data_IF_990570301849
#
_entry.id   IF_990570301849
#
_cell.length_a   1.000
_cell.length_b   1.000
_cell.length_c   1.000
_cell.angle_alpha   90.00
_cell.angle_beta   90.00
_cell.angle_gamma   90.00
#
_symmetry.space_group_name_H-M   'P 1'
#
loop_
_entity.id
_entity.type
_entity.pdbx_description
1 polymer ?
#
# COMPACT_ATOMS: atom_id res chain seq x y z
N UNK A 1 10.94 9.65 -17.17
CA UNK A 1 11.38 8.46 -16.66
C UNK A 1 12.87 8.47 -16.08
N UNK A 2 12.77 9.40 -14.94
CA UNK A 2 14.40 10.29 -14.74
C UNK A 2 15.14 8.48 -13.96
N UNK A 3 14.42 7.86 -13.12
CA UNK A 3 14.78 6.72 -12.67
C UNK A 3 15.70 4.97 -13.23
N UNK A 4 14.68 5.33 -14.34
CA UNK A 4 14.61 4.06 -15.35
C UNK A 4 16.39 4.64 -16.25
N UNK A 5 16.23 5.52 -16.47
CA UNK A 5 17.33 5.93 -16.86
C UNK A 5 18.85 6.15 -16.15
N UNK A 6 18.28 6.35 -15.32
CA UNK A 6 19.85 6.35 -14.44
C UNK A 6 19.94 4.98 -14.27
N UNK A 7 19.20 4.21 -13.96
CA UNK A 7 19.99 2.61 -13.81
C UNK A 7 20.12 2.19 -14.70
N UNK A 8 19.91 2.40 -16.19
CA UNK A 8 20.41 2.08 -17.21
C UNK A 8 22.04 2.77 -17.16
N UNK A 9 21.96 4.19 -17.17
CA UNK A 9 23.31 4.30 -16.71
C UNK A 9 24.05 3.58 -16.01
N UNK A 10 24.13 3.52 -15.23
CA UNK A 10 24.54 2.48 -13.90
C UNK A 10 24.93 0.88 -14.11
N UNK A 11 24.37 0.52 -15.63
CA UNK A 11 24.49 -0.31 -16.13
C UNK A 11 23.27 -2.10 -15.59
N UNK A 12 22.45 -1.11 -14.97
CA UNK A 12 20.95 -2.01 -15.03
C UNK A 12 20.82 -2.87 -16.37
N UNK A 13 20.81 -3.89 -16.54
CA UNK A 13 20.06 -4.97 -17.66
C UNK A 13 18.50 -4.91 -17.18
N UNK A 14 17.65 -4.36 -18.13
CA UNK A 14 16.03 -4.66 -17.74
C UNK A 14 15.58 -5.73 -18.99
N UNK A 15 15.16 -6.99 -18.39
CA UNK A 15 14.48 -7.98 -19.35
C UNK A 15 12.83 -7.60 -19.25
N UNK A 16 12.43 -7.22 -19.82
CA UNK A 16 11.04 -6.38 -20.04
C UNK A 16 10.10 -7.97 -20.52
N UNK A 17 9.14 -7.88 -20.24
CA UNK A 17 7.89 -9.04 -20.41
C UNK A 17 8.30 -10.12 -20.13
N UNK A 18 9.04 -10.47 -19.07
CA UNK A 18 9.26 -11.41 -18.30
C UNK A 18 8.66 -11.65 -16.64
N UNK A 19 8.29 -12.81 -16.98
CA UNK A 19 7.65 -13.57 -15.37
C UNK A 19 8.07 -14.38 -14.55
N UNK A 20 8.62 -14.06 -13.38
CA UNK A 20 9.22 -15.15 -12.92
C UNK A 20 8.46 -16.69 -12.69
N UNK A 21 8.74 -18.02 -12.57
CA UNK A 21 8.55 -18.98 -12.72
C UNK A 21 9.00 -19.64 -11.24
N UNK A 22 9.86 -19.70 -10.96
CA UNK A 22 10.54 -20.37 -9.74
C UNK A 22 12.21 -19.95 -9.64
N UNK A 23 12.61 -20.55 -8.42
CA UNK A 23 14.53 -20.53 -8.47
C UNK A 23 14.48 -21.71 -7.95
N UNK A 24 15.90 -22.16 -8.78
CA UNK A 24 16.64 -23.15 -8.46
C UNK A 24 17.91 -22.72 -7.57
N UNK A 25 18.60 -23.35 -6.78
CA UNK A 25 19.40 -24.04 -5.88
C UNK A 25 19.35 -25.27 -4.60
N UNK A 26 20.29 -24.81 -4.27
CA UNK A 26 20.57 -26.02 -2.85
C UNK A 26 20.88 -25.72 -1.82
N UNK A 27 20.33 -25.04 -0.55
CA UNK A 27 20.00 -24.01 0.67
C UNK A 27 20.47 -22.53 0.20
N UNK A 28 20.92 -22.17 -1.01
CA UNK A 28 20.98 -21.01 -1.47
C UNK A 28 20.85 -21.20 -2.91
N UNK A 29 19.84 -19.88 -3.53
CA UNK A 29 20.22 -19.74 -5.05
C UNK A 29 21.14 -19.73 -5.92
N UNK A 30 20.57 -20.24 -7.11
CA UNK A 30 21.75 -20.04 -7.75
C UNK A 30 21.45 -20.01 -9.40
N UNK A 31 20.42 -19.80 -9.26
CA UNK A 31 18.92 -19.76 -10.81
C UNK A 31 17.96 -19.11 -10.53
N UNK A 32 17.69 -18.29 -11.73
CA UNK A 32 16.51 -17.49 -11.31
C UNK A 32 15.46 -18.22 -12.95
N UNK A 33 14.19 -18.46 -12.47
CA UNK A 33 13.94 -19.33 -14.19
C UNK A 33 12.79 -18.03 -14.28
N UNK A 34 12.35 -17.88 -15.49
CA UNK A 34 11.39 -16.76 -15.89
C UNK A 34 10.75 -17.21 -17.52
N UNK A 35 9.54 -16.67 -17.43
CA UNK A 35 8.93 -17.27 -18.90
C UNK A 35 8.81 -15.66 -19.55
N UNK A 36 8.93 -15.55 -21.03
CA UNK A 36 8.70 -14.61 -21.78
C UNK A 36 7.05 -14.26 -21.61
N UNK A 37 6.69 -13.30 -22.10
CA UNK A 37 5.76 -12.27 -21.71
C UNK A 37 5.11 -11.60 -23.11
N UNK A 38 4.17 -11.60 -23.62
CA UNK A 38 3.58 -10.60 -24.41
C UNK A 38 2.63 -10.01 -24.29
N UNK A 39 2.47 -9.02 -24.59
CA UNK A 39 1.16 -8.17 -24.46
C UNK A 39 -0.10 -8.60 -24.98
N UNK A 40 -1.37 -9.09 -24.35
CA UNK A 40 -2.51 -9.14 -25.12
C UNK A 40 -3.28 -8.15 -25.87
N UNK A 41 -4.46 -8.48 -26.64
CA UNK A 41 -5.49 -7.60 -26.80
C UNK A 41 -5.62 -6.34 -25.80
N UNK A 42 -5.82 -5.45 -26.34
CA UNK A 42 -5.88 -4.02 -25.37
C UNK A 42 -7.28 -3.99 -25.14
N UNK A 43 -8.14 -4.13 -23.32
CA UNK A 43 -9.16 -3.89 -23.10
C UNK A 43 -9.88 -2.58 -23.72
N UNK A 44 -10.78 -2.25 -23.15
CA UNK A 44 -11.41 -0.59 -22.97
C UNK A 44 -10.89 0.37 -22.18
N UNK A 45 -9.85 -0.20 -21.34
CA UNK A 45 -8.98 0.97 -20.92
C UNK A 45 -7.73 1.14 -21.32
N UNK A 46 -7.41 0.66 -22.78
CA UNK A 46 -6.00 0.44 -23.25
C UNK A 46 -5.03 -0.53 -22.86
N UNK A 47 -5.23 -0.93 -21.80
CA UNK A 47 -4.33 -1.76 -21.05
C UNK A 47 -4.62 -3.15 -21.83
N UNK A 48 -2.89 -3.94 -22.33
CA UNK A 48 -2.87 -5.19 -22.23
C UNK A 48 -2.52 -5.92 -21.47
N UNK A 49 -3.26 -7.31 -21.16
CA UNK A 49 -2.81 -8.17 -20.46
C UNK A 49 -1.83 -8.88 -20.38
N UNK A 50 -0.34 -8.81 -19.87
CA UNK A 50 0.72 -10.21 -19.90
C UNK A 50 0.04 -11.52 -20.41
N UNK A 51 0.28 -12.23 -21.16
CA UNK A 51 0.08 -13.01 -21.24
C UNK A 51 1.41 -13.87 -21.90
N UNK A 52 1.27 -15.18 -21.23
CA UNK A 52 2.76 -16.56 -21.25
C UNK A 52 2.78 -16.81 -22.63
N UNK A 53 4.35 -16.38 -23.00
CA UNK A 53 4.74 -17.20 -24.44
C UNK A 53 4.80 -18.70 -24.12
N UNK A 54 4.10 -19.75 -24.96
CA UNK A 54 4.56 -21.19 -24.41
C UNK A 54 5.65 -21.45 -25.07
N UNK A 55 6.24 -22.61 -24.08
CA UNK A 55 7.68 -23.14 -23.85
C UNK A 55 9.18 -21.70 -24.38
N UNK A 56 9.03 -20.77 -23.74
CA UNK A 56 9.43 -19.35 -23.95
C UNK A 56 10.48 -19.37 -22.12
N UNK A 57 10.43 -20.41 -21.30
CA UNK A 57 11.22 -20.74 -20.14
C UNK A 57 12.91 -19.86 -20.36
N UNK A 58 13.54 -19.99 -19.68
CA UNK A 58 14.40 -19.38 -19.77
C UNK A 58 14.95 -19.02 -18.04
N UNK A 59 16.83 -19.51 -18.12
CA UNK A 59 17.65 -19.43 -16.75
C UNK A 59 18.24 -18.12 -16.43
N UNK A 60 18.39 -17.75 -16.05
CA UNK A 60 19.68 -16.81 -15.41
C UNK A 60 19.90 -17.14 -14.05
N UNK A 61 21.26 -17.18 -14.11
CA UNK A 61 22.57 -17.10 -12.88
C UNK A 61 21.95 -16.07 -12.21
N UNK A 62 21.70 -16.81 -10.96
CA UNK A 62 21.44 -15.83 -9.69
C UNK A 62 22.31 -16.00 -8.37
N UNK A 63 22.85 -15.27 -7.78
CA UNK A 63 23.25 -15.99 -6.40
C UNK A 63 22.80 -14.82 -5.22
N UNK A 64 21.57 -14.09 -5.35
CA UNK A 64 20.97 -12.88 -4.60
C UNK A 64 19.65 -12.56 -5.32
N UNK A 65 18.42 -13.10 -4.82
CA UNK A 65 17.04 -12.23 -5.60
C UNK A 65 16.33 -11.63 -4.45
N UNK A 66 16.11 -10.28 -5.56
CA UNK A 66 15.78 -9.35 -4.47
C UNK A 66 13.69 -9.45 -4.92
N UNK A 67 12.98 -9.47 -4.68
CA UNK A 67 11.54 -9.35 -4.38
C UNK A 67 11.15 -8.09 -4.40
N UNK A 68 11.01 -6.96 -5.30
CA UNK A 68 10.14 -5.68 -5.50
C UNK A 68 8.81 -5.72 -5.97
N UNK A 69 8.10 -6.27 -5.45
CA UNK A 69 6.66 -6.84 -5.86
C UNK A 69 5.94 -5.33 -5.27
N UNK A 70 6.44 -4.49 -4.49
CA UNK A 70 4.99 -3.74 -3.59
C UNK A 70 4.68 -4.50 -2.03
N UNK A 71 3.63 -4.11 -1.28
CA UNK A 71 3.80 -4.14 -0.56
C UNK A 71 2.25 -4.35 0.25
N UNK A 72 1.82 -5.40 1.06
CA UNK A 72 0.28 -5.09 0.89
C UNK A 72 -0.23 -4.85 2.38
N UNK A 73 -1.37 -4.47 2.85
CA UNK A 73 -1.68 -3.92 4.19
C UNK A 73 -1.87 -5.56 5.42
N UNK A 74 -1.31 -5.36 5.96
CA UNK A 74 -1.34 -6.67 7.26
C UNK A 74 -2.49 -6.61 7.68
N UNK A 75 -2.85 -8.11 8.43
CA UNK A 75 -4.63 -7.91 8.99
C UNK A 75 -4.65 -7.64 10.35
N UNK A 76 -5.01 -6.34 10.04
CA UNK A 76 -5.25 -4.93 11.36
C UNK A 76 -6.24 -5.79 12.18
N UNK A 77 -7.34 -5.39 11.99
CA UNK A 77 -8.50 -6.28 12.72
C UNK A 77 -7.91 -7.09 13.52
N UNK A 78 -7.22 -8.22 13.20
CA UNK A 78 -6.13 -9.02 14.38
C UNK A 78 -5.39 -8.48 15.39
N UNK A 79 -4.42 -8.46 14.20
CA UNK A 79 -3.32 -7.63 15.29
C UNK A 79 -3.47 -6.35 16.15
N UNK A 80 -4.94 -5.81 15.71
CA UNK A 80 -5.08 -4.89 16.62
C UNK A 80 -6.32 -5.31 17.96
N UNK A 81 -6.77 -6.36 17.52
CA UNK A 81 -7.75 -7.16 18.03
C UNK A 81 -8.72 -6.07 18.38
N UNK A 82 -9.41 -5.79 17.44
CA UNK A 82 -10.23 -4.71 16.74
C UNK A 82 -10.94 -5.86 15.72
N UNK A 83 -12.08 -6.96 15.89
CA UNK A 83 -12.35 -7.60 14.79
C UNK A 83 -13.87 -6.38 14.24
N UNK A 84 -14.14 -5.45 15.32
CA UNK A 84 -15.12 -4.50 14.26
C UNK A 84 -14.20 -3.33 13.29
N UNK A 85 -12.81 -3.33 13.29
CA UNK A 85 -12.27 -2.33 12.20
C UNK A 85 -12.73 -2.52 10.99
N UNK A 86 -13.68 -2.24 10.35
CA UNK A 86 -13.78 -2.26 8.68
C UNK A 86 -12.58 -2.07 7.86
N UNK A 87 -12.59 -3.19 7.23
CA UNK A 87 -11.55 -3.46 5.77
C UNK A 87 -11.95 -3.34 4.57
N UNK A 88 -11.40 -2.58 3.41
CA UNK A 88 -11.84 -3.20 2.05
C UNK A 88 -10.92 -4.13 1.68
N UNK A 89 -11.87 -4.92 0.60
CA UNK A 89 -11.48 -6.13 -0.24
C UNK A 89 -10.12 -6.11 -0.52
N UNK A 90 -9.43 -5.46 -0.47
CA UNK A 90 -7.83 -4.96 -0.59
C UNK A 90 -6.99 -5.02 0.72
N UNK A 91 -7.73 -5.32 1.90
CA UNK A 91 -7.32 -5.21 3.40
C UNK A 91 -6.92 -3.41 3.92
N UNK A 92 -7.00 -2.59 3.08
CA UNK A 92 -6.67 -1.06 3.40
C UNK A 92 -8.06 -0.98 4.24
N UNK A 93 -7.53 -0.06 5.36
CA UNK A 93 -8.67 0.75 6.69
C UNK A 93 -9.74 1.41 6.07
N UNK A 94 -10.93 1.39 6.04
CA UNK A 94 -12.51 1.77 5.59
C UNK A 94 -12.60 3.06 6.35
N UNK A 95 -12.00 4.03 5.50
CA UNK A 95 -12.83 5.64 5.95
C UNK A 95 -13.20 6.26 5.33
N UNK A 96 -14.72 7.50 5.96
CA UNK A 96 -15.02 8.39 5.22
C UNK A 96 -14.04 9.02 4.63
N UNK A 97 -14.49 9.44 3.11
CA UNK A 97 -13.39 10.13 2.52
C UNK A 97 -13.44 11.72 2.88
N UNK A 98 -14.03 12.34 3.71
CA UNK A 98 -14.47 13.67 3.91
C UNK A 98 -13.67 13.97 5.01
N UNK A 99 -13.64 12.93 6.35
CA UNK A 99 -13.43 13.20 7.33
C UNK A 99 -11.89 12.22 8.01
N UNK A 100 -11.52 10.94 6.87
CA UNK A 100 -11.05 10.28 7.29
C UNK A 100 -11.04 9.29 8.52
N UNK A 101 -11.95 9.36 9.14
CA UNK A 101 -12.33 8.59 10.37
C UNK A 101 -12.78 6.94 9.63
N UNK A 102 -12.42 6.36 10.20
CA UNK A 102 -13.21 4.79 10.55
C UNK A 102 -14.49 4.54 10.66
N UNK A 103 -14.93 3.19 10.69
CA UNK A 103 -16.05 2.65 11.23
C UNK A 103 -16.38 2.78 13.12
N UNK A 104 -14.82 2.88 13.41
CA UNK A 104 -14.44 3.11 15.01
C UNK A 104 -14.80 4.72 15.63
N UNK A 105 -15.35 4.72 16.52
CA UNK A 105 -15.87 6.27 16.71
C UNK A 105 -13.98 6.80 17.28
N UNK A 106 -13.59 7.92 16.63
CA UNK A 106 -12.68 8.83 17.19
C UNK A 106 -11.25 7.87 16.64
N UNK A 107 -11.46 7.30 15.48
CA UNK A 107 -10.42 6.36 15.02
C UNK A 107 -10.50 6.29 13.89
N UNK A 108 -9.05 7.47 13.29
CA UNK A 108 -8.61 7.84 11.54
C UNK A 108 -7.54 7.43 11.26
N UNK A 109 -8.04 7.32 9.88
CA UNK A 109 -6.29 6.55 9.36
C UNK A 109 -6.13 7.59 8.16
N UNK A 110 -5.04 7.58 7.69
CA UNK A 110 -4.42 8.18 6.57
C UNK A 110 -3.22 7.59 5.69
N UNK A 111 -3.34 7.57 4.61
CA UNK A 111 -1.44 7.75 3.88
C UNK A 111 -2.02 6.29 3.43
N UNK A 112 -1.08 5.43 3.32
CA UNK A 112 -1.15 4.08 2.17
C UNK A 112 -2.07 3.21 2.49
N UNK A 113 -2.33 3.25 4.30
CA UNK A 113 -3.08 2.04 4.86
C UNK A 113 -4.69 2.46 4.51
N UNK A 114 -4.73 3.21 3.73
CA UNK A 114 -6.44 3.80 3.24
C UNK A 114 -6.23 3.29 1.50
N UNK A 115 -5.01 4.49 1.32
CA UNK A 115 -4.54 4.57 -0.53
C UNK A 115 -4.37 3.56 -1.31
N UNK A 116 -3.18 2.38 -0.48
CA UNK A 116 -2.68 1.74 -1.01
C UNK A 116 -1.15 1.92 -1.44
N UNK A 117 -0.59 1.58 -2.36
CA UNK A 117 1.02 2.39 -2.66
C UNK A 117 0.77 3.71 -3.66
N UNK A 118 1.41 4.58 -2.71
CA UNK A 118 1.24 6.09 -3.66
C UNK A 118 2.24 6.71 -2.97
N UNK A 119 2.16 8.08 -3.54
CA UNK A 119 3.19 8.74 -3.22
C UNK A 119 3.23 10.01 -2.22
N UNK A 120 4.64 10.18 -1.78
CA UNK A 120 4.55 10.61 -0.41
C UNK A 120 3.83 12.02 -0.31
N UNK A 121 3.95 12.92 -1.26
CA UNK A 121 2.70 14.14 -0.98
C UNK A 121 0.81 13.78 -0.91
N UNK A 122 0.81 12.72 -1.45
CA UNK A 122 -0.85 12.16 -0.90
C UNK A 122 -0.68 11.78 0.37
N UNK A 123 0.20 11.20 0.91
CA UNK A 123 0.11 10.79 2.43
C UNK A 123 0.34 12.33 3.27
N UNK A 124 0.86 13.44 2.77
CA UNK A 124 1.55 14.60 3.62
C UNK A 124 0.04 15.24 3.57
N UNK A 125 -0.97 15.11 2.35
CA UNK A 125 -2.36 15.18 2.32
C UNK A 125 -3.51 15.10 3.26
N UNK A 126 -3.37 13.45 3.50
CA UNK A 126 -4.38 12.93 4.20
C UNK A 126 -3.89 13.18 5.40
N UNK A 127 -2.85 13.11 5.64
CA UNK A 127 -2.55 13.11 7.58
C UNK A 127 -2.94 14.56 7.58
N UNK A 128 -2.50 15.58 6.44
CA UNK A 128 -3.39 16.93 7.20
C UNK A 128 -5.43 17.39 7.23
N UNK A 129 -5.43 16.31 6.78
CA UNK A 129 -6.72 16.52 6.23
C UNK A 129 -7.76 15.49 7.32
N UNK A 130 -6.84 14.51 8.14
CA UNK A 130 -7.04 13.81 9.09
C UNK A 130 -6.83 14.55 10.18
N UNK A 131 -5.74 15.14 10.72
CA UNK A 131 -5.74 16.33 12.05
C UNK A 131 -6.52 17.38 11.74
N UNK A 132 -7.00 18.08 10.47
CA UNK A 132 -8.23 18.66 10.82
C UNK A 132 -9.77 18.22 11.41
N UNK A 133 -9.35 17.26 10.89
CA UNK A 133 -10.66 16.23 11.25
C UNK A 133 -11.14 15.68 12.65
N UNK A 134 -10.00 15.20 13.38
CA UNK A 134 -9.69 15.03 14.39
C UNK A 134 -9.75 16.06 15.76
N UNK A 135 -9.16 17.42 15.32
CA UNK A 135 -9.57 19.14 15.77
C UNK A 135 -11.11 18.98 16.03
N UNK A 136 -11.42 18.84 14.76
CA UNK A 136 -13.02 18.88 14.78
C UNK A 136 -13.82 17.97 15.63
N UNK A 137 -13.61 17.14 15.70
CA UNK A 137 -13.75 15.64 16.52
C UNK A 137 -13.49 15.92 18.08
N UNK A 138 -12.56 16.51 18.26
CA UNK A 138 -12.09 16.89 19.72
C UNK A 138 -12.78 17.69 20.51
N UNK A 139 -13.09 18.70 19.22
CA UNK A 139 -13.60 19.67 20.25
C UNK A 139 -15.48 19.94 20.12
N UNK A 140 -15.98 19.08 19.02
CA UNK A 140 -17.29 18.70 19.47
C UNK A 140 -17.75 17.42 20.55
N UNK A 141 -16.45 16.64 20.65
CA UNK A 141 -17.12 16.17 22.31
C UNK A 141 -16.52 16.35 23.56
N UNK A 142 -15.55 17.79 23.58
CA UNK A 142 -15.80 18.50 24.25
C UNK A 142 -16.85 19.12 24.74
N UNK A 143 -17.49 19.86 23.92
CA UNK A 143 -18.60 20.17 23.82
C UNK A 143 -20.19 19.71 24.05
N UNK A 144 -20.42 18.31 23.81
CA UNK A 144 -21.05 17.56 24.14
C UNK A 144 -20.92 17.18 25.68
N UNK A 145 -19.29 17.10 26.31
CA UNK A 145 -19.49 16.66 27.55
C UNK A 145 -18.33 17.51 28.46
N UNK A 146 -19.09 18.71 28.47
CA UNK A 146 -18.30 19.65 29.14
C UNK A 146 -17.77 19.20 30.73
N UNK A 147 -16.56 19.32 30.81
CA UNK A 147 -15.69 19.40 32.34
C UNK A 147 -16.58 19.69 33.04
N UNK A 148 -16.70 18.96 34.47
CA UNK A 148 -17.55 19.55 35.66
C UNK A 148 -16.77 21.19 35.79
N UNK A 149 -17.29 21.84 35.72
CA UNK A 149 -16.65 23.56 35.86
C UNK A 149 -16.24 23.55 37.62
N UNK A 150 -15.18 23.30 37.92
CA UNK A 150 -14.07 23.90 39.04
C UNK A 150 -15.24 25.08 39.30
N UNK A 151 -15.76 24.54 40.78
CA UNK A 151 -16.59 25.15 41.23
C UNK A 151 -16.08 26.33 41.94
N UNK A 152 -16.04 27.70 41.47
CA UNK A 152 -15.74 28.73 42.23
C UNK A 152 -15.16 28.43 43.22
N UNK A 153 -13.93 28.44 43.90
CA UNK A 153 -13.68 28.37 45.06
C UNK A 153 -14.53 29.78 46.04
N UNK A 154 -15.16 30.01 46.08
CA UNK A 154 -15.73 30.99 47.46
C UNK A 154 -15.48 31.19 48.18
N UNK A 155 -14.35 32.15 48.34
CA UNK A 155 -14.09 32.64 49.85
C UNK A 155 -12.97 34.20 49.40
#
# INVERSE_FOLDING_TARGET
MREVKHAEEEGVEFIWLSAPEGFDGKGKVSTAIAHRMRLGARDATGRGAPVKVENSAFRMPADLVIKALGFDPEPLPVLFKAPELAVTDWGTVKVDHRTLMSNLDGVFAAGDIVRGASLVVWAIRDGRDAAASIDRYIQRKAAEHPAPVAAAAAE
#
